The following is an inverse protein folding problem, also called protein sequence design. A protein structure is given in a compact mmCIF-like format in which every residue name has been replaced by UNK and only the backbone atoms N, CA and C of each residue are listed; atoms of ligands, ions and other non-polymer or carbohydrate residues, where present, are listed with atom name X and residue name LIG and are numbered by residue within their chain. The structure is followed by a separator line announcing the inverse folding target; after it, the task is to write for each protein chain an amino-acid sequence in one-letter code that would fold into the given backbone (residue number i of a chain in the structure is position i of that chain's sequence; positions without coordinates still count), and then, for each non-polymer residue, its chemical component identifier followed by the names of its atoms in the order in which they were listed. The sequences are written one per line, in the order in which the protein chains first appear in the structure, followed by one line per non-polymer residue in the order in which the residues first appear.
data_IF_650710165535
#
_entry.id   IF_650710165535
#
_cell.length_a   1.000
_cell.length_b   1.000
_cell.length_c   1.000
_cell.angle_alpha   90.00
_cell.angle_beta   90.00
_cell.angle_gamma   90.00
#
_symmetry.space_group_name_H-M   'P 1'
#
loop_
_entity.id
_entity.type
_entity.pdbx_description
1 polymer ?
#
# COMPACT_ATOMS: atom_id res chain seq x y z
N UNK A 1 -17.98 14.76 -7.14
CA UNK A 1 -17.36 14.64 -6.04
C UNK A 1 -17.39 12.59 -5.74
N UNK A 2 -15.73 11.97 -5.03
CA UNK A 2 -15.81 10.52 -5.13
C UNK A 2 -16.66 9.97 -4.06
N UNK A 3 -17.37 9.49 -4.34
CA UNK A 3 -18.41 8.69 -3.26
C UNK A 3 -17.57 7.59 -2.43
N UNK A 4 -17.74 7.34 -0.98
CA UNK A 4 -17.29 6.71 -0.43
C UNK A 4 -18.32 6.14 0.42
N UNK A 5 -18.39 4.67 0.54
CA UNK A 5 -18.71 3.76 0.89
C UNK A 5 -18.39 3.31 2.37
N UNK A 6 -19.20 2.17 3.41
CA UNK A 6 -18.24 1.96 4.44
C UNK A 6 -17.24 0.55 4.13
N UNK A 7 -17.70 -0.07 2.95
CA UNK A 7 -16.89 -1.10 2.14
C UNK A 7 -16.69 -2.28 3.32
N UNK A 8 -15.83 -3.39 2.83
CA UNK A 8 -15.45 -4.84 3.82
C UNK A 8 -14.05 -4.60 4.09
N UNK A 9 -13.97 -4.78 5.71
CA UNK A 9 -12.82 -5.21 6.07
C UNK A 9 -11.74 -6.37 5.53
N UNK A 10 -12.23 -7.07 4.38
CA UNK A 10 -11.53 -8.60 3.89
C UNK A 10 -12.10 -8.30 2.67
N UNK A 11 -11.07 -8.34 1.49
CA UNK A 11 -9.49 -8.72 2.02
C UNK A 11 -8.77 -7.59 1.85
N UNK A 12 -7.42 -7.62 2.47
CA UNK A 12 -6.56 -6.45 3.00
C UNK A 12 -6.39 -5.55 1.85
N UNK A 13 -5.77 -4.71 1.48
CA UNK A 13 -5.38 -4.22 0.59
C UNK A 13 -6.41 -3.74 -0.38
N UNK A 14 -6.11 -3.14 -1.39
CA UNK A 14 -7.11 -2.63 -2.44
C UNK A 14 -7.66 -4.23 -3.32
N UNK A 15 -9.04 -4.12 -3.62
CA UNK A 15 -9.80 -5.00 -4.46
C UNK A 15 -10.59 -4.09 -5.39
N UNK A 16 -11.24 -4.93 -6.39
CA UNK A 16 -12.32 -4.45 -7.31
C UNK A 16 -13.33 -5.23 -6.64
N UNK A 17 -14.32 -3.97 -7.40
CA UNK A 17 -16.26 -4.32 -7.05
C UNK A 17 -16.81 -3.78 -8.37
N UNK A 18 -17.90 -4.34 -8.11
CA UNK A 18 -18.50 -4.26 -9.11
C UNK A 18 -19.30 -2.55 -9.25
N UNK A 19 -18.71 -1.78 -8.50
CA UNK A 19 -18.42 -0.40 -8.45
C UNK A 19 -17.49 0.41 -8.44
N UNK A 20 -16.56 0.06 -7.91
CA UNK A 20 -15.00 0.44 -8.06
C UNK A 20 -14.46 -0.30 -7.15
N UNK A 21 -13.90 0.52 -6.42
CA UNK A 21 -12.29 -0.22 -5.19
C UNK A 21 -13.20 -0.40 -3.90
N UNK A 22 -12.64 -1.16 -3.25
CA UNK A 22 -12.63 -1.79 -1.69
C UNK A 22 -11.55 -1.16 -1.21
N UNK A 23 -10.80 -0.95 -0.57
CA UNK A 23 -9.58 -0.53 0.44
C UNK A 23 -9.84 -1.11 1.66
N UNK A 24 -8.91 -2.04 2.62
CA UNK A 24 -8.81 -2.33 3.43
C UNK A 24 -7.28 -2.15 4.04
N UNK A 25 -7.01 -1.97 5.29
CA UNK A 25 -5.79 -1.63 5.88
C UNK A 25 -6.23 -1.70 7.93
N UNK A 26 -5.02 -2.09 8.25
CA UNK A 26 -4.79 -2.88 9.76
C UNK A 26 -4.35 -1.64 10.27
N UNK A 27 -5.23 -0.89 11.11
CA UNK A 27 -4.42 0.13 11.64
C UNK A 27 -4.96 0.29 13.16
N UNK A 28 -4.57 -0.74 14.38
CA UNK A 28 -4.87 -0.89 15.66
C UNK A 28 -5.30 0.63 16.77
N UNK A 29 -4.04 1.46 16.71
CA UNK A 29 -4.30 2.48 17.56
C UNK A 29 -4.43 3.82 16.35
N UNK A 30 -5.29 3.86 15.32
CA UNK A 30 -5.60 5.41 14.38
C UNK A 30 -6.84 5.67 15.14
N UNK A 31 -6.55 7.13 14.95
CA UNK A 31 -7.87 7.76 15.21
C UNK A 31 -8.31 8.27 13.89
N UNK A 32 -7.86 7.99 12.53
CA UNK A 32 -8.25 7.95 11.29
C UNK A 32 -7.58 8.06 10.84
N UNK A 33 -7.83 7.57 9.01
CA UNK A 33 -7.07 6.51 8.54
C UNK A 33 -7.57 7.51 7.13
N UNK A 34 -6.62 8.70 5.74
CA UNK A 34 -6.50 8.91 4.35
C UNK A 34 -6.33 7.70 3.90
N UNK A 35 -7.17 8.06 2.67
CA UNK A 35 -6.82 7.23 1.35
C UNK A 35 -6.41 8.29 0.31
N UNK A 36 -4.64 8.63 0.00
CA UNK A 36 -4.56 9.44 -1.21
C UNK A 36 -4.78 8.82 -2.16
N UNK A 37 -5.39 9.52 -3.23
CA UNK A 37 -5.62 9.30 -4.41
C UNK A 37 -4.85 10.19 -4.97
N UNK A 38 -4.22 9.46 -6.54
CA UNK A 38 -3.09 10.47 -7.54
C UNK A 38 -3.48 10.26 -9.02
N UNK A 39 -3.38 11.18 -9.75
CA UNK A 39 -3.96 10.78 -11.08
C UNK A 39 -2.91 10.08 -11.83
N UNK A 40 -1.55 9.84 -11.88
CA UNK A 40 -0.64 9.40 -12.12
C UNK A 40 0.40 9.17 -11.30
N UNK A 41 1.75 8.37 -12.36
CA UNK A 41 2.59 7.86 -11.18
C UNK A 41 3.46 8.80 -10.79
N UNK A 42 3.76 9.92 -11.48
CA UNK A 42 5.15 10.82 -11.25
C UNK A 42 4.09 12.00 -10.75
N UNK A 43 3.01 11.95 -10.16
CA UNK A 43 1.91 13.01 -9.13
C UNK A 43 2.89 13.84 -8.16
N UNK A 44 3.13 14.72 -7.59
CA UNK A 44 4.13 14.83 -6.28
C UNK A 44 2.84 15.40 -5.65
N UNK A 45 1.80 15.24 -5.62
CA UNK A 45 -0.14 15.86 -4.66
C UNK A 45 -0.76 14.23 -5.29
N UNK A 46 -1.71 14.20 -4.22
CA UNK A 46 -2.93 13.90 -4.44
C UNK A 46 -3.86 14.46 -5.14
N UNK A 47 -4.64 13.99 -6.20
CA UNK A 47 -5.76 14.15 -6.61
C UNK A 47 -6.82 14.70 -5.71
N UNK A 48 -7.03 13.27 -4.90
CA UNK A 48 -8.17 13.30 -3.39
C UNK A 48 -7.24 12.87 -2.13
N UNK A 49 -8.08 13.38 -1.09
CA UNK A 49 -7.81 13.10 -0.22
C UNK A 49 -8.88 12.45 0.59
N UNK A 50 -9.47 11.14 1.00
CA UNK A 50 -10.13 10.42 1.34
C UNK A 50 -10.17 10.17 2.77
N UNK A 51 -11.37 11.02 3.70
CA UNK A 51 -10.92 11.07 5.17
C UNK A 51 -11.89 9.77 5.65
N UNK A 52 -11.20 8.56 6.24
CA UNK A 52 -11.66 7.85 7.19
C UNK A 52 -12.20 7.99 8.43
N UNK A 53 -13.79 7.93 8.78
CA UNK A 53 -14.12 7.98 9.92
C UNK A 53 -14.82 6.68 10.46
N UNK A 54 -14.96 6.72 11.70
CA UNK A 54 -14.73 5.42 13.13
C UNK A 54 -16.35 4.03 12.14
N UNK A 55 -17.00 5.06 11.03
CA UNK A 55 -18.37 4.56 10.44
C UNK A 55 -17.45 3.52 9.69
N UNK A 56 -16.15 3.69 9.04
CA UNK A 56 -15.37 3.28 8.37
C UNK A 56 -14.06 1.99 9.01
N UNK A 57 -15.03 1.76 10.14
CA UNK A 57 -13.91 1.09 10.97
C UNK A 57 -14.40 -0.70 11.17
N UNK A 58 -13.75 -1.58 11.46
CA UNK A 58 -14.68 -2.98 12.07
C UNK A 58 -13.82 -3.15 13.13
N UNK A 59 -13.26 -3.10 14.10
CA UNK A 59 -12.38 -3.95 15.14
C UNK A 59 -10.63 -2.89 14.76
N UNK A 60 -9.84 -3.68 14.24
CA UNK A 60 -8.40 -3.10 14.04
C UNK A 60 -8.50 -2.45 12.61
N UNK A 61 -9.50 -3.02 11.92
CA UNK A 61 -9.38 -3.27 10.38
C UNK A 61 -10.39 -1.59 10.05
N UNK A 62 -9.68 -0.61 8.91
CA UNK A 62 -9.72 0.61 8.41
C UNK A 62 -10.67 -0.17 6.87
N UNK A 63 -11.51 0.40 6.36
CA UNK A 63 -11.95 -0.28 5.33
C UNK A 63 -13.09 0.79 4.39
N UNK A 64 -13.18 1.00 3.07
CA UNK A 64 -14.05 1.92 2.53
C UNK A 64 -13.87 1.39 0.71
N UNK A 65 -15.19 1.42 0.62
CA UNK A 65 -15.37 0.98 -0.78
C UNK A 65 -15.48 2.31 -1.87
N UNK A 66 -14.66 2.90 -2.67
CA UNK A 66 -14.79 3.87 -3.36
C UNK A 66 -15.16 3.78 -4.73
N UNK A 67 -16.54 4.48 -5.33
CA UNK A 67 -16.59 4.51 -6.51
C UNK A 67 -16.11 5.16 -7.35
N UNK A 68 -16.70 4.31 -8.76
CA UNK A 68 -15.63 4.93 -9.81
C UNK A 68 -14.25 4.95 -10.09
N UNK A 69 -13.72 4.18 -9.17
CA UNK A 69 -12.05 3.89 -9.26
C UNK A 69 -12.50 1.96 -10.18
N UNK A 70 -11.02 2.40 -10.75
CA UNK A 70 -10.98 0.99 -11.61
C UNK A 70 -9.52 0.71 -11.53
N UNK A 71 -8.97 -0.53 -12.00
CA UNK A 71 -8.00 -0.80 -12.05
C UNK A 71 -6.97 0.16 -12.29
N UNK A 72 -5.22 0.10 -12.56
CA UNK A 72 -4.47 0.84 -12.99
C UNK A 72 -4.56 2.20 -11.89
N UNK A 73 -5.51 2.31 -11.11
CA UNK A 73 -5.51 3.66 -10.05
C UNK A 73 -4.22 3.71 -9.15
N UNK A 74 -3.43 4.73 -8.43
CA UNK A 74 -2.63 5.32 -7.80
C UNK A 74 -3.14 5.30 -6.30
N UNK A 75 -2.51 4.70 -5.45
CA UNK A 75 -3.56 5.21 -3.97
C UNK A 75 -1.97 4.77 -3.16
N UNK A 76 -2.63 5.92 -1.74
CA UNK A 76 -1.33 5.90 -0.47
C UNK A 76 -2.28 5.97 0.18
N UNK A 77 -1.75 5.33 1.57
CA UNK A 77 -2.23 5.81 2.94
C UNK A 77 -1.94 6.95 3.73
N UNK A 78 -2.25 7.58 4.31
CA UNK A 78 -2.15 8.59 5.66
C UNK A 78 -2.62 7.81 7.15
N UNK A 79 -1.97 7.77 8.14
CA UNK A 79 -2.32 7.19 9.04
C UNK A 79 -2.39 8.19 10.40
N UNK A 80 -2.88 8.56 11.16
CA UNK A 80 -3.28 9.42 12.34
C UNK A 80 -3.31 8.68 13.52
N UNK A 81 -2.56 8.47 14.16
CA UNK A 81 -2.69 7.69 15.40
C UNK A 81 -3.10 8.55 16.38
N UNK A 82 -3.89 7.97 17.23
CA UNK A 82 -4.31 8.42 18.91
C UNK A 82 -2.94 8.67 19.66
N UNK A 83 -3.61 10.41 20.08
CA UNK A 83 -2.26 10.55 21.20
C UNK A 83 -2.06 10.17 22.54
N UNK A 84 -1.45 9.48 22.56
CA UNK A 84 -0.88 8.47 23.76
C UNK A 84 0.10 9.12 24.60
N UNK A 85 0.22 10.73 24.28
CA UNK A 85 1.32 11.83 24.97
C UNK A 85 2.83 11.65 24.47
N UNK A 86 2.73 10.66 23.45
CA UNK A 86 3.99 11.08 22.50
C UNK A 86 3.91 11.92 21.74
N UNK A 87 4.61 12.69 21.05
CA UNK A 87 4.62 14.13 20.12
C UNK A 87 4.82 12.69 18.62
N UNK A 88 3.97 12.38 18.27
CA UNK A 88 4.45 11.76 17.05
C UNK A 88 4.04 12.44 15.59
N UNK A 89 5.54 13.09 15.15
CA UNK A 89 5.58 13.82 14.23
C UNK A 89 5.53 13.32 12.90
N UNK A 90 5.27 11.74 12.66
CA UNK A 90 4.62 11.18 11.60
C UNK A 90 3.12 11.01 10.88
N UNK A 91 2.78 12.29 11.44
CA UNK A 91 0.98 12.14 11.17
C UNK A 91 1.00 12.73 9.49
N UNK A 92 1.91 13.56 9.30
CA UNK A 92 1.86 13.73 7.73
C UNK A 92 2.42 12.74 6.75
N UNK A 93 3.40 11.10 7.23
CA UNK A 93 3.54 10.66 6.04
C UNK A 93 2.99 9.74 5.85
N UNK A 94 2.84 9.43 4.02
CA UNK A 94 2.27 8.77 2.93
C UNK A 94 3.29 7.52 3.21
N UNK A 95 2.37 6.62 3.40
CA UNK A 95 2.62 4.82 3.67
C UNK A 95 2.49 4.51 2.19
N UNK A 96 2.85 3.30 2.26
CA UNK A 96 2.56 2.59 0.95
C UNK A 96 1.30 1.17 1.53
N UNK A 97 0.76 0.99 1.10
CA UNK A 97 -0.29 -0.08 1.10
C UNK A 97 0.89 -1.63 2.03
N UNK A 98 0.84 -2.19 3.03
CA UNK A 98 1.65 -3.20 3.12
C UNK A 98 0.94 -4.69 2.37
N UNK A 99 -0.19 -4.73 1.81
CA UNK A 99 -0.83 -5.64 1.20
C UNK A 99 -1.27 -5.34 -0.31
N UNK A 100 -0.52 -4.15 -0.57
CA UNK A 100 0.01 -3.98 -2.35
C UNK A 100 0.18 -5.01 -3.22
N UNK A 101 -0.29 -4.96 -4.00
CA UNK A 101 0.23 -5.94 -5.52
C UNK A 101 1.18 -5.65 -6.13
N UNK A 102 0.74 -4.10 -6.48
CA UNK A 102 1.51 -3.19 -7.30
C UNK A 102 2.08 -2.22 -6.93
N UNK A 103 3.48 -1.85 -7.01
CA UNK A 103 4.18 -0.59 -6.51
C UNK A 103 4.42 0.05 -7.64
N UNK A 104 4.55 1.38 -7.66
CA UNK A 104 5.05 2.63 -8.61
C UNK A 104 5.47 3.53 -7.85
N UNK A 105 6.48 4.93 -8.07
CA UNK A 105 7.11 5.83 -8.42
C UNK A 105 8.43 5.45 -7.82
N UNK A 106 9.40 4.24 -8.09
CA UNK A 106 10.84 4.41 -8.16
C UNK A 106 11.45 5.61 -8.51
N UNK A 107 10.69 5.93 -9.30
CA UNK A 107 12.09 7.59 -10.53
C UNK A 107 12.00 8.47 -9.44
N UNK A 108 11.17 8.48 -8.45
CA UNK A 108 11.01 9.95 -7.44
C UNK A 108 11.16 9.06 -5.98
N UNK A 109 11.26 7.76 -5.75
CA UNK A 109 11.26 7.22 -4.24
C UNK A 109 13.23 8.04 -3.75
N UNK A 110 12.78 8.31 -2.46
CA UNK A 110 13.86 8.66 -1.86
C UNK A 110 13.86 8.19 -0.34
N UNK A 111 14.92 7.20 0.07
CA UNK A 111 14.81 6.63 1.11
C UNK A 111 14.87 7.45 2.47
N UNK A 112 15.47 8.56 2.56
CA UNK A 112 16.25 9.30 3.00
C UNK A 112 14.60 9.72 3.69
N UNK A 113 13.95 10.64 2.39
CA UNK A 113 12.40 11.09 2.95
C UNK A 113 11.66 10.02 3.57
N UNK A 114 11.92 8.24 3.23
CA UNK A 114 10.92 7.62 4.25
C UNK A 114 11.22 7.48 6.14
N UNK A 115 12.27 7.57 5.88
CA UNK A 115 13.16 7.56 7.18
C UNK A 115 12.63 8.55 8.21
N UNK A 116 12.60 10.13 7.81
CA UNK A 116 12.77 10.82 8.44
C UNK A 116 11.42 11.75 8.72
N UNK A 117 11.00 12.01 9.77
CA UNK A 117 9.25 12.42 10.25
C UNK A 117 8.19 13.25 9.17
N UNK A 118 9.02 14.25 8.41
CA UNK A 118 8.22 15.20 7.67
C UNK A 118 7.23 14.48 6.63
N UNK A 119 6.72 15.42 5.97
CA UNK A 119 5.85 14.42 4.66
C UNK A 119 6.84 14.42 3.63
N UNK A 120 6.62 13.08 2.82
CA UNK A 120 7.11 12.61 1.45
C UNK A 120 6.29 12.36 0.58
N UNK A 121 5.02 12.71 0.56
CA UNK A 121 4.07 12.68 -0.96
C UNK A 121 4.85 13.16 -2.10
N UNK A 122 5.87 13.86 -2.02
CA UNK A 122 6.76 13.89 -3.99
C UNK A 122 7.17 12.77 -3.93
N UNK A 123 7.78 12.41 -3.06
CA UNK A 123 9.02 11.28 -3.19
C UNK A 123 8.69 9.47 -2.35
N UNK A 124 7.07 9.85 -2.01
CA UNK A 124 6.85 8.15 -1.55
C UNK A 124 6.59 7.32 -2.96
N UNK A 125 6.62 5.85 -2.75
CA UNK A 125 5.93 4.56 -3.18
C UNK A 125 4.67 4.90 -3.21
N UNK A 126 4.13 4.42 -4.51
CA UNK A 126 2.29 4.37 -4.26
C UNK A 126 1.61 2.98 -5.21
N UNK A 127 0.89 2.77 -4.22
CA UNK A 127 0.38 1.52 -4.69
C UNK A 127 -0.67 1.56 -5.41
N UNK A 128 -0.61 0.47 -6.57
CA UNK A 128 -1.31 0.21 -7.72
C UNK A 128 -2.68 -0.78 -7.00
N UNK A 129 -3.53 -0.23 -8.04
CA UNK A 129 -4.85 -1.28 -7.71
C UNK A 129 -4.92 -2.20 -9.08
N UNK A 130 -4.53 -3.53 -8.63
CA UNK A 130 -4.28 -4.46 -9.43
C UNK A 130 -5.40 -5.39 -9.18
N UNK A 131 -6.44 -6.31 -10.77
CA UNK A 131 -6.83 -7.09 -10.69
C UNK A 131 -6.25 -8.66 -10.19
N UNK A 132 -6.85 -9.09 -9.27
CA UNK A 132 -6.61 -10.75 -8.94
C UNK A 132 -6.61 -11.62 -10.15
N UNK A 133 -7.94 -11.46 -11.17
CA UNK A 133 -8.26 -12.39 -11.51
C UNK A 133 -7.73 -12.24 -13.10
N UNK A 134 -6.50 -11.18 -13.94
CA UNK A 134 -5.98 -11.02 -14.74
C UNK A 134 -4.81 -12.48 -14.77
N UNK A 135 -4.41 -12.91 -14.04
CA UNK A 135 -3.61 -14.07 -14.39
C UNK A 135 -4.53 -15.29 -14.66
N UNK A 136 -4.40 -16.12 -15.92
CA UNK A 136 -4.99 -17.18 -15.65
C UNK A 136 -3.98 -18.39 -15.32
N UNK A 137 -3.78 -19.04 -14.25
CA UNK A 137 -2.89 -20.16 -14.23
C UNK A 137 -3.92 -21.18 -15.17
N UNK A 138 -4.93 -21.79 -15.31
CA UNK A 138 -5.11 -22.46 -16.06
C UNK A 138 -4.62 -22.91 -17.43
N UNK A 139 -4.16 -21.66 -18.16
CA UNK A 139 -2.97 -22.00 -19.39
C UNK A 139 -1.72 -22.42 -19.35
N UNK A 140 -1.19 -22.38 -17.82
CA UNK A 140 -0.07 -22.81 -17.75
C UNK A 140 0.08 -23.80 -16.91
N UNK A 141 0.38 -25.38 -17.60
CA UNK A 141 0.73 -26.40 -16.48
C UNK A 141 1.21 -26.30 -15.13
N UNK A 142 0.82 -27.01 -14.15
CA UNK A 142 1.73 -26.88 -12.77
C UNK A 142 2.92 -28.06 -13.13
N UNK A 143 4.27 -27.68 -13.24
CA UNK A 143 5.43 -28.23 -13.46
C UNK A 143 4.92 -29.47 -11.93
N UNK A 144 4.86 -30.89 -12.51
CA UNK A 144 4.99 -31.71 -11.38
C UNK A 144 6.15 -32.52 -10.94
N UNK A 145 7.02 -31.86 -10.59
CA UNK A 145 8.13 -32.15 -9.77
C UNK A 145 7.93 -32.99 -8.79
N UNK A 146 8.53 -33.47 -8.34
CA UNK A 146 8.40 -34.06 -6.84
C UNK A 146 9.71 -33.04 -5.83
N UNK A 147 9.26 -33.30 -4.70
CA UNK A 147 10.35 -32.48 -3.86
C UNK A 147 11.89 -33.06 -3.86
N UNK A 148 11.77 -34.17 -4.31
CA UNK A 148 13.21 -34.48 -4.56
C UNK A 148 14.39 -34.11 -5.89
N UNK A 149 13.38 -33.88 -6.26
CA UNK A 149 13.51 -33.14 -7.85
C UNK A 149 13.59 -31.65 -7.85
N UNK A 150 13.09 -31.20 -6.65
CA UNK A 150 13.01 -29.71 -6.72
C UNK A 150 13.84 -28.68 -5.79
N UNK A 151 15.28 -28.13 -6.81
CA UNK A 151 15.91 -27.24 -6.22
C UNK A 151 15.29 -25.21 -5.95
N UNK A 152 15.57 -25.43 -4.81
CA UNK A 152 14.92 -24.01 -4.41
C UNK A 152 16.79 -23.17 -3.83
N UNK A 153 16.60 -22.02 -5.11
CA UNK A 153 18.01 -20.97 -4.78
C UNK A 153 16.68 -19.66 -4.54
N UNK A 154 17.44 -19.56 -2.95
CA UNK A 154 17.34 -18.47 -1.84
C UNK A 154 18.10 -17.22 -2.50
N UNK A 155 18.24 -16.17 -2.77
CA UNK A 155 18.94 -15.34 -3.54
C UNK A 155 18.53 -13.58 -2.79
N UNK A 156 18.89 -13.38 -1.57
CA UNK A 156 19.08 -12.55 -0.78
C UNK A 156 19.79 -10.98 -1.84
N UNK A 157 19.58 -10.13 -2.31
CA UNK A 157 19.99 -8.59 -2.64
C UNK A 157 20.30 -7.84 -1.63
N UNK A 158 21.21 -7.90 -0.98
CA UNK A 158 21.48 -6.43 0.29
C UNK A 158 22.41 -5.38 -0.89
N UNK A 159 21.44 -4.35 -1.43
CA UNK A 159 21.84 -3.04 -1.77
C UNK A 159 22.22 -2.40 -0.66
N UNK A 160 23.70 -2.79 -0.58
CA UNK A 160 24.63 -1.65 -0.07
C UNK A 160 24.74 -0.07 -0.50
N UNK A 161 23.90 0.91 0.15
CA UNK A 161 24.00 2.08 -0.38
C UNK A 161 25.81 2.03 0.51
N UNK A 162 26.81 2.81 -0.17
CA UNK A 162 28.16 3.25 -0.06
C UNK A 162 28.29 3.09 1.66
N UNK A 163 28.67 2.50 2.63
CA UNK A 163 28.72 2.80 3.87
C UNK A 163 29.73 1.23 4.46
N UNK A 164 30.79 1.30 4.15
CA UNK A 164 31.97 0.58 4.53
C UNK A 164 31.02 -0.32 5.55
N UNK A 165 30.67 -1.85 5.66
CA UNK A 165 31.02 -2.60 6.66
C UNK A 165 31.51 -4.10 5.88
N UNK A 166 32.73 -4.57 5.77
CA UNK A 166 32.80 -5.66 5.64
C UNK A 166 32.79 -6.82 6.93
N UNK A 167 31.56 -7.59 6.55
CA UNK A 167 31.76 -8.95 7.40
C UNK A 167 31.33 -10.32 6.87
N UNK A 168 32.54 -10.96 6.70
CA UNK A 168 31.73 -11.93 5.77
C UNK A 168 31.41 -12.78 7.25
N UNK A 169 30.64 -14.24 6.84
CA UNK A 169 30.89 -15.71 6.80
C UNK A 169 29.60 -16.00 6.17
#
# INVERSE_FOLDING_TARGET
MTHINKGKPFPLGSSLTSQGVNFSLVATNAEYVEILLFEKEGSISPKSILKLDQNHNTGPYWHAEVKNLNEGCFYAFRVKQKNNGINNNYEKKVLLDPCSRGITGWGSYKRENALETHENTNSCLKSVVCDRELFNFRDYPRPKHSWEETIIYCIIFLFYSKSIYTTFI
#
